data_IF_377812660684
#
_entry.id   IF_377812660684
#
_cell.length_a   1.000
_cell.length_b   1.000
_cell.length_c   1.000
_cell.angle_alpha   90.00
_cell.angle_beta   90.00
_cell.angle_gamma   90.00
#
_symmetry.space_group_name_H-M   'P 1'
#
loop_
_entity.id
_entity.type
_entity.pdbx_description
1 polymer ?
#
# COMPACT_ATOMS: atom_id res chain seq x y z
N UNK A 1 5.39 44.42 23.24
CA UNK A 1 4.48 44.05 24.35
C UNK A 1 2.83 44.41 24.06
N UNK A 2 2.04 43.90 24.25
CA UNK A 2 2.75 42.17 24.77
C UNK A 2 1.08 41.15 24.74
N UNK A 3 1.57 40.06 23.83
CA UNK A 3 0.88 38.51 23.97
C UNK A 3 -0.55 38.41 24.46
N UNK A 4 -1.40 38.43 23.39
CA UNK A 4 -2.99 37.32 23.33
C UNK A 4 -2.36 35.70 23.17
N UNK A 5 -2.38 35.42 24.39
CA UNK A 5 -2.49 34.01 24.62
C UNK A 5 -3.22 33.01 23.89
N UNK A 6 -3.01 32.20 23.18
CA UNK A 6 -3.83 31.05 22.27
C UNK A 6 -3.88 30.22 23.42
N UNK A 7 -4.51 29.62 23.71
CA UNK A 7 -5.05 28.28 25.19
C UNK A 7 -3.82 27.04 24.36
N UNK A 8 -2.83 26.54 25.26
CA UNK A 8 -1.44 25.42 25.40
C UNK A 8 -2.36 24.58 25.21
N UNK A 9 -2.79 23.23 24.45
CA UNK A 9 -2.89 22.09 24.53
C UNK A 9 -1.68 21.29 24.92
N UNK A 10 -2.02 21.27 26.17
CA UNK A 10 -0.81 20.08 26.73
C UNK A 10 -1.29 18.60 26.10
N UNK A 11 -1.10 18.23 25.30
CA UNK A 11 -1.08 16.45 25.40
C UNK A 11 0.32 16.28 26.22
N UNK A 12 -0.35 15.69 27.50
CA UNK A 12 0.43 14.72 28.38
C UNK A 12 0.70 13.66 27.40
N UNK A 13 2.21 13.03 27.10
CA UNK A 13 2.42 11.94 26.66
C UNK A 13 2.17 10.71 27.41
N UNK A 14 1.15 9.89 26.35
CA UNK A 14 0.38 8.75 26.49
C UNK A 14 1.30 7.64 26.26
N UNK A 15 2.09 7.35 27.87
CA UNK A 15 3.52 6.75 27.80
C UNK A 15 3.16 4.85 27.03
N UNK A 16 1.92 4.78 27.75
CA UNK A 16 1.35 3.29 27.27
C UNK A 16 0.73 3.12 25.59
N UNK A 17 0.96 3.78 24.68
CA UNK A 17 0.56 3.96 23.32
C UNK A 17 1.60 3.61 22.73
N UNK A 18 2.91 3.12 23.34
CA UNK A 18 3.80 2.95 22.32
C UNK A 18 3.75 1.40 22.03
N UNK A 19 3.63 0.73 23.12
CA UNK A 19 3.70 -1.01 22.99
C UNK A 19 3.75 -1.52 21.85
N UNK A 20 2.26 -1.84 21.67
CA UNK A 20 1.48 -2.13 21.30
C UNK A 20 2.12 -2.18 19.20
N UNK A 21 1.80 -0.89 19.05
CA UNK A 21 2.71 -0.56 17.52
C UNK A 21 3.54 -0.87 16.76
N UNK A 22 4.82 -1.01 18.66
CA UNK A 22 5.94 -1.49 18.40
C UNK A 22 6.26 -2.88 18.37
N UNK A 23 4.99 -3.88 18.92
CA UNK A 23 5.10 -5.34 18.50
C UNK A 23 4.51 -5.62 17.08
N UNK A 24 4.22 -4.58 16.30
CA UNK A 24 3.42 -5.02 15.33
C UNK A 24 4.60 -4.37 13.24
N UNK A 25 5.05 -3.36 14.09
CA UNK A 25 5.73 -2.38 13.34
C UNK A 25 7.60 -3.25 13.32
N UNK A 26 8.11 -2.91 12.04
CA UNK A 26 9.59 -2.88 11.65
C UNK A 26 9.59 -2.28 10.94
N UNK A 27 10.71 -1.38 11.31
CA UNK A 27 11.27 0.07 10.67
C UNK A 27 12.61 -0.68 9.21
N UNK A 28 13.24 -1.74 9.72
CA UNK A 28 13.96 -2.71 9.26
C UNK A 28 13.25 -2.74 7.74
N UNK A 29 11.72 -3.52 7.83
CA UNK A 29 11.78 -4.23 7.13
C UNK A 29 11.59 -3.12 5.35
N UNK A 30 12.33 -2.93 4.34
CA UNK A 30 12.21 -2.75 3.18
C UNK A 30 11.03 -2.90 2.44
N UNK A 31 9.96 -2.18 2.18
CA UNK A 31 8.78 -2.93 1.43
C UNK A 31 9.10 -3.02 -0.18
N UNK A 32 10.31 -2.55 -0.20
CA UNK A 32 10.16 -2.56 -2.00
C UNK A 32 11.14 -4.20 -2.37
N UNK A 33 11.17 -4.78 -3.94
CA UNK A 33 11.71 -5.49 -4.56
C UNK A 33 12.87 -4.50 -5.62
N UNK A 34 14.27 -4.20 -5.19
CA UNK A 34 14.99 -3.85 -5.11
C UNK A 34 16.04 -3.41 -6.67
N UNK A 35 16.07 -4.67 -6.66
CA UNK A 35 16.66 -4.97 -8.28
C UNK A 35 16.93 -6.81 -8.57
N UNK A 36 17.49 -6.57 -9.74
CA UNK A 36 17.42 -8.42 -10.50
C UNK A 36 17.83 -9.54 -9.33
N UNK A 37 19.20 -8.67 -8.86
CA UNK A 37 19.76 -9.58 -7.50
C UNK A 37 19.65 -9.44 -6.54
N UNK A 38 17.90 -9.26 -5.93
CA UNK A 38 17.61 -9.22 -4.94
C UNK A 38 16.65 -10.79 -4.47
N UNK A 39 17.44 -11.44 -3.82
CA UNK A 39 16.94 -12.12 -3.01
C UNK A 39 15.94 -12.56 -1.92
N UNK A 40 14.67 -12.77 -2.40
CA UNK A 40 13.69 -13.23 -1.30
C UNK A 40 14.48 -14.17 -0.17
N UNK A 41 13.88 -14.07 0.82
CA UNK A 41 14.44 -15.36 1.63
C UNK A 41 13.40 -16.31 1.82
N UNK A 42 14.08 -17.40 2.29
CA UNK A 42 13.39 -18.70 2.12
C UNK A 42 11.74 -18.87 2.55
N UNK A 43 11.77 -18.23 3.33
CA UNK A 43 10.33 -18.51 4.31
C UNK A 43 8.94 -17.03 3.32
N UNK A 44 9.57 -16.24 2.81
CA UNK A 44 8.85 -15.46 1.78
C UNK A 44 8.46 -16.42 0.75
N UNK A 45 9.14 -16.81 0.15
CA UNK A 45 9.10 -17.74 -1.13
C UNK A 45 8.17 -19.15 -0.97
N UNK A 46 8.33 -19.58 0.22
CA UNK A 46 7.54 -21.02 0.61
C UNK A 46 6.00 -19.92 1.04
N UNK A 47 6.01 -19.14 1.54
CA UNK A 47 4.57 -18.43 2.19
C UNK A 47 4.13 -18.34 0.95
N UNK A 48 4.63 -17.49 -0.17
CA UNK A 48 3.82 -16.72 -1.56
C UNK A 48 3.70 -17.72 -2.46
N UNK A 49 4.53 -18.65 -2.84
CA UNK A 49 4.49 -20.12 -3.46
C UNK A 49 2.74 -20.46 -2.94
N UNK A 50 2.44 -20.90 -1.82
CA UNK A 50 1.59 -21.63 -1.00
C UNK A 50 0.47 -20.42 -1.31
N UNK A 51 0.90 -19.18 -2.04
CA UNK A 51 -1.10 -18.33 -2.08
C UNK A 51 -1.48 -19.26 -3.33
N UNK A 52 -0.76 -19.45 -4.22
CA UNK A 52 -1.64 -19.46 -5.54
C UNK A 52 -0.25 -20.13 -6.99
N UNK A 53 -0.04 -21.29 -6.29
CA UNK A 53 0.21 -22.48 -7.32
C UNK A 53 1.50 -22.96 -7.52
N UNK A 54 2.22 -24.21 -7.64
CA UNK A 54 3.59 -24.62 -7.45
C UNK A 54 4.18 -24.33 -8.40
N UNK A 55 5.41 -23.52 -8.14
CA UNK A 55 6.36 -22.95 -8.85
C UNK A 55 7.74 -23.01 -8.44
N UNK A 56 9.19 -23.19 -8.30
CA UNK A 56 10.00 -23.67 -7.74
C UNK A 56 10.40 -22.44 -7.41
N UNK A 57 11.67 -21.98 -6.17
CA UNK A 57 12.12 -21.05 -5.95
C UNK A 57 13.61 -20.18 -7.28
N UNK A 58 14.12 -21.46 -7.99
CA UNK A 58 14.89 -21.35 -9.05
C UNK A 58 14.01 -20.44 -10.22
N UNK A 59 12.75 -21.16 -10.63
CA UNK A 59 11.57 -20.49 -11.56
C UNK A 59 11.49 -19.01 -11.16
N UNK A 60 11.49 -18.45 -9.89
CA UNK A 60 11.69 -17.40 -9.13
C UNK A 60 12.67 -16.02 -9.56
N UNK A 61 13.48 -16.51 -9.36
CA UNK A 61 15.00 -15.82 -9.54
C UNK A 61 15.08 -15.32 -10.89
N UNK A 62 14.02 -16.25 -11.91
CA UNK A 62 14.33 -16.26 -13.18
C UNK A 62 13.28 -15.11 -13.31
N UNK A 63 12.34 -15.12 -12.48
CA UNK A 63 10.95 -14.05 -13.37
C UNK A 63 11.54 -12.70 -12.65
N UNK A 64 12.79 -12.88 -11.31
CA UNK A 64 12.82 -11.62 -11.02
C UNK A 64 13.97 -10.91 -11.90
N UNK A 65 14.91 -11.47 -12.13
CA UNK A 65 15.78 -11.09 -13.11
C UNK A 65 15.43 -11.08 -14.54
N UNK A 66 14.40 -11.17 -14.89
CA UNK A 66 13.58 -11.26 -16.57
C UNK A 66 12.51 -9.81 -16.14
N UNK A 67 11.91 -9.40 -15.01
CA UNK A 67 10.94 -8.21 -14.33
C UNK A 67 11.63 -6.61 -14.58
N UNK A 68 13.35 -7.24 -14.08
CA UNK A 68 14.37 -5.93 -14.30
C UNK A 68 15.24 -5.92 -15.63
N UNK A 69 14.71 -6.43 -16.61
CA UNK A 69 14.88 -5.97 -17.80
C UNK A 69 14.05 -5.45 -18.65
N UNK A 70 12.49 -5.06 -17.87
CA UNK A 70 11.79 -4.25 -18.54
C UNK A 70 11.42 -3.51 -17.94
N UNK A 71 12.27 -3.28 -16.66
CA UNK A 71 11.58 -2.28 -15.19
C UNK A 71 13.13 -1.37 -15.41
N UNK A 72 12.89 -0.53 -15.48
CA UNK A 72 14.51 0.63 -15.08
C UNK A 72 14.56 0.32 -13.53
N UNK A 73 15.87 0.02 -13.07
CA UNK A 73 16.05 0.19 -11.49
C UNK A 73 15.44 1.17 -10.83
N UNK A 74 15.27 0.99 -9.63
CA UNK A 74 14.89 2.24 -8.79
C UNK A 74 15.49 2.88 -8.59
N UNK A 75 15.58 4.36 -9.34
CA UNK A 75 16.66 5.03 -8.64
C UNK A 75 16.44 5.39 -7.07
N UNK A 76 17.20 5.66 -6.10
CA UNK A 76 16.77 6.25 -5.00
C UNK A 76 16.30 7.28 -4.31
N UNK A 77 16.17 8.62 -5.61
CA UNK A 77 15.73 9.73 -5.35
C UNK A 77 13.87 9.15 -5.12
N UNK A 78 12.89 8.04 -5.56
CA UNK A 78 12.36 7.51 -5.11
C UNK A 78 12.02 7.80 -3.86
N UNK A 79 12.86 7.43 -3.13
CA UNK A 79 12.29 7.12 -1.49
C UNK A 79 13.38 8.04 -0.96
N UNK A 80 13.94 9.36 -1.31
CA UNK A 80 14.88 10.67 -0.13
C UNK A 80 13.90 10.54 1.11
N UNK A 81 14.25 9.94 2.32
CA UNK A 81 13.51 10.15 3.45
C UNK A 81 14.00 11.58 4.09
N UNK A 82 14.73 12.39 3.57
CA UNK A 82 15.28 13.57 4.80
C UNK A 82 14.03 14.81 3.86
N UNK A 83 13.15 14.56 2.77
CA UNK A 83 11.76 15.43 2.87
C UNK A 83 10.65 14.61 3.56
N UNK A 84 10.43 15.58 4.62
CA UNK A 84 9.02 14.94 5.49
C UNK A 84 7.89 15.16 4.51
N UNK A 85 7.30 14.47 4.31
CA UNK A 85 5.83 14.27 3.19
C UNK A 85 5.01 13.59 4.22
N UNK A 86 3.64 14.25 3.83
CA UNK A 86 2.47 14.66 4.30
C UNK A 86 1.78 13.48 2.93
N UNK A 87 0.91 12.55 3.29
CA UNK A 87 0.40 11.57 2.68
C UNK A 87 -0.89 11.48 3.14
N UNK A 88 -1.85 10.72 2.37
CA UNK A 88 -2.95 10.55 2.36
C UNK A 88 -3.12 9.03 1.28
N UNK A 89 -4.00 7.98 1.82
CA UNK A 89 -4.59 6.65 1.08
C UNK A 89 -5.77 6.59 0.62
N UNK A 90 -6.60 6.34 0.04
CA UNK A 90 -7.99 6.19 -0.07
C UNK A 90 -8.40 5.28 -0.65
N UNK A 91 -9.66 4.90 0.13
CA UNK A 91 -10.25 3.55 -0.46
C UNK A 91 -11.64 4.01 -1.08
N UNK A 92 -12.40 2.68 -1.95
CA UNK A 92 -13.08 3.15 -3.11
C UNK A 92 -14.59 3.67 -2.77
N UNK A 93 -14.83 4.17 -1.66
CA UNK A 93 -16.02 3.93 -1.00
C UNK A 93 -16.82 5.34 -0.93
N UNK A 94 -18.68 4.87 -1.78
CA UNK A 94 -19.48 5.70 -1.54
C UNK A 94 -19.96 6.32 -0.38
N UNK A 95 -20.03 6.11 0.72
CA UNK A 95 -20.10 7.04 1.86
C UNK A 95 -19.08 8.15 2.05
N UNK A 96 -17.50 8.22 0.89
CA UNK A 96 -17.17 9.16 0.38
C UNK A 96 -18.24 10.37 -0.25
N UNK A 97 -19.56 9.77 -0.83
CA UNK A 97 -20.19 10.01 -1.63
C UNK A 97 -20.83 11.06 -0.72
N UNK A 98 -20.99 12.97 -1.43
CA UNK A 98 -21.35 13.60 -0.95
C UNK A 98 -20.15 14.59 0.07
N UNK A 99 -19.56 13.71 0.64
CA UNK A 99 -18.59 14.14 1.50
C UNK A 99 -17.15 15.63 1.07
N UNK A 100 -16.93 15.64 -0.39
CA UNK A 100 -16.74 17.24 -0.69
C UNK A 100 -15.08 16.88 -0.32
N UNK A 101 -14.39 15.66 0.31
CA UNK A 101 -13.13 16.36 0.57
C UNK A 101 -11.81 16.26 -0.44
N UNK A 102 -12.33 16.13 -1.39
CA UNK A 102 -11.40 16.35 -2.34
C UNK A 102 -9.84 17.36 -2.41
N UNK A 103 -10.44 18.93 -2.10
CA UNK A 103 -9.22 19.60 -1.58
C UNK A 103 -8.66 19.20 -0.48
N UNK A 104 -8.57 18.48 0.58
CA UNK A 104 -8.24 18.20 1.60
C UNK A 104 -7.53 16.98 1.07
N UNK A 105 -8.13 15.91 0.11
CA UNK A 105 -7.24 14.37 -0.35
C UNK A 105 -6.14 15.27 -1.11
N UNK A 106 -6.56 15.70 -2.21
CA UNK A 106 -5.71 16.39 -3.87
C UNK A 106 -4.55 17.76 -2.78
N UNK A 107 -4.18 17.72 -1.64
CA UNK A 107 -3.67 18.50 -1.22
C UNK A 107 -2.47 17.43 -0.16
N UNK A 108 -2.24 16.63 -0.20
CA UNK A 108 -1.01 15.86 -0.15
C UNK A 108 0.30 15.69 -0.77
N UNK A 109 1.20 15.68 -0.43
CA UNK A 109 2.39 15.15 -1.04
C UNK A 109 2.19 14.38 -2.00
N UNK A 110 1.66 13.00 -0.76
CA UNK A 110 1.74 11.72 -1.79
C UNK A 110 0.05 11.37 -1.38
N UNK A 111 -0.88 11.09 -2.64
CA UNK A 111 -2.13 10.35 -2.40
C UNK A 111 -1.53 8.77 -3.32
N UNK A 112 -2.06 8.31 -2.58
CA UNK A 112 -2.07 6.54 -2.92
C UNK A 112 -3.72 6.62 -3.21
N UNK A 113 -4.06 5.78 -4.26
CA UNK A 113 -4.96 4.94 -4.63
C UNK A 113 -5.08 3.73 -4.78
N UNK A 114 -6.21 3.08 -4.70
CA UNK A 114 -6.40 1.63 -5.54
C UNK A 114 -7.32 2.11 -6.68
N UNK A 115 -7.82 0.86 -7.45
CA UNK A 115 -8.81 1.09 -8.42
C UNK A 115 -10.01 1.66 -7.69
N UNK A 116 -10.25 2.82 -7.57
CA UNK A 116 -11.73 3.52 -7.35
C UNK A 116 -12.45 3.30 -8.58
N UNK A 117 -13.80 3.38 -8.29
CA UNK A 117 -14.79 3.27 -10.12
C UNK A 117 -16.20 4.12 -9.38
N UNK A 118 -16.38 5.39 -10.16
CA UNK A 118 -17.97 6.01 -9.85
C UNK A 118 -17.64 6.94 -8.24
N UNK A 119 -16.89 7.58 -7.93
CA UNK A 119 -16.98 8.20 -6.51
C UNK A 119 -15.88 9.67 -7.06
N UNK A 120 -15.05 9.70 -8.04
CA UNK A 120 -14.16 10.77 -8.35
C UNK A 120 -14.46 11.99 -8.41
N UNK A 121 -15.98 12.57 -8.21
CA UNK A 121 -16.49 14.01 -7.94
C UNK A 121 -15.81 13.67 -6.58
N UNK A 122 -16.45 13.28 -5.80
CA UNK A 122 -16.33 12.92 -4.09
C UNK A 122 -14.59 13.28 -3.78
N UNK A 123 -13.44 12.16 -3.91
CA UNK A 123 -12.17 12.07 -3.34
C UNK A 123 -11.29 12.74 -4.36
N UNK A 124 -11.67 13.38 -5.59
CA UNK A 124 -11.02 13.84 -6.65
C UNK A 124 -10.09 13.11 -7.19
N UNK A 125 -9.22 13.29 -8.40
CA UNK A 125 -8.30 12.86 -9.31
C UNK A 125 -7.18 12.32 -8.46
N UNK A 126 -6.58 13.98 -8.14
CA UNK A 126 -4.76 13.05 -7.63
C UNK A 126 -4.86 12.35 -7.21
N UNK A 127 -3.56 11.79 -8.00
CA UNK A 127 -2.68 10.01 -7.50
C UNK A 127 -1.04 10.41 -7.95
N UNK A 128 -0.42 10.15 -7.19
CA UNK A 128 0.57 10.09 -6.98
C UNK A 128 1.34 8.62 -7.03
N UNK A 129 0.25 8.21 -6.16
CA UNK A 129 0.57 6.45 -6.32
C UNK A 129 -0.57 5.78 -6.45
N UNK A 130 -0.50 4.74 -7.63
CA UNK A 130 -1.23 3.98 -7.69
C UNK A 130 -1.11 2.34 -7.44
N UNK A 131 -1.92 1.71 -6.53
CA UNK A 131 -1.92 0.30 -5.97
C UNK A 131 -2.46 -0.99 -7.12
N UNK A 132 -2.00 -1.54 -7.93
CA UNK A 132 -2.31 -2.57 -8.49
C UNK A 132 -2.33 -4.28 -8.58
N UNK A 133 -2.96 -4.44 -9.46
CA UNK A 133 -2.54 -6.41 -9.71
C UNK A 133 -3.14 -6.73 -10.99
N UNK A 134 -2.59 -7.42 -11.82
CA UNK A 134 -2.98 -7.61 -12.93
C UNK A 134 -4.84 -8.04 -12.86
N UNK A 135 -5.36 -8.14 -12.11
CA UNK A 135 -7.04 -8.50 -12.19
C UNK A 135 -7.36 -7.12 -12.16
N UNK A 136 -7.01 -6.11 -11.22
CA UNK A 136 -7.47 -4.86 -11.22
C UNK A 136 -6.72 -4.01 -11.75
N UNK A 137 -5.65 -4.16 -13.05
CA UNK A 137 -5.04 -3.32 -13.64
C UNK A 137 -5.91 -1.74 -14.50
N UNK A 138 -5.03 -1.11 -14.30
CA UNK A 138 -5.76 0.35 -15.55
C UNK A 138 -4.98 0.81 -15.52
N UNK A 139 -4.79 2.17 -17.06
CA UNK A 139 -4.08 2.50 -17.71
C UNK A 139 -3.94 4.10 -16.57
N UNK A 140 -2.29 4.07 -16.46
CA UNK A 140 -2.15 5.22 -15.13
C UNK A 140 -1.89 6.55 -16.14
N UNK A 141 -1.96 7.82 -15.74
CA UNK A 141 -1.60 8.98 -15.93
C UNK A 141 -0.08 8.92 -15.97
N UNK A 142 0.45 9.90 -17.10
CA UNK A 142 1.90 10.32 -16.62
C UNK A 142 2.04 10.62 -15.32
N UNK A 143 3.56 10.49 -14.42
CA UNK A 143 4.23 10.71 -13.59
C UNK A 143 3.43 9.93 -12.27
N UNK A 144 2.62 9.17 -12.40
CA UNK A 144 2.03 8.40 -11.29
C UNK A 144 2.42 6.93 -11.35
N UNK A 145 3.35 6.72 -10.07
CA UNK A 145 3.95 5.41 -9.33
C UNK A 145 3.04 4.72 -9.72
N UNK A 146 3.23 3.25 -10.09
CA UNK A 146 2.71 1.97 -10.22
C UNK A 146 3.17 1.33 -9.47
N UNK A 147 2.42 1.08 -7.79
CA UNK A 147 2.83 0.24 -6.71
C UNK A 147 2.09 -1.23 -7.16
N UNK A 148 2.82 -2.10 -7.62
CA UNK A 148 2.56 -3.77 -7.93
C UNK A 148 2.62 -4.39 -6.48
N UNK A 149 1.28 -5.20 -6.13
CA UNK A 149 1.25 -5.49 -5.06
C UNK A 149 0.85 -7.32 -5.87
N UNK A 150 2.26 -7.96 -5.91
CA UNK A 150 1.68 -9.29 -6.30
C UNK A 150 1.19 -10.15 -5.20
N UNK A 151 0.38 -10.98 -5.95
CA UNK A 151 -0.11 -12.65 -4.77
C UNK A 151 0.31 -13.45 -4.97
N UNK A 152 1.36 -13.76 -6.59
CA UNK A 152 1.56 -14.84 -7.10
C UNK A 152 2.77 -14.39 -8.67
N UNK A 153 3.93 -15.50 -8.37
CA UNK A 153 4.85 -14.91 -9.25
C UNK A 153 4.58 -14.76 -10.68
N UNK A 154 3.42 -15.53 -11.20
CA UNK A 154 2.47 -14.83 -12.71
C UNK A 154 2.05 -13.39 -12.75
N UNK A 155 2.29 -12.26 -11.44
CA UNK A 155 1.83 -11.14 -11.65
C UNK A 155 2.88 -10.59 -11.59
N UNK A 156 4.37 -10.60 -11.62
CA UNK A 156 5.59 -10.48 -12.11
C UNK A 156 5.93 -10.60 -13.52
N UNK A 157 5.56 -11.63 -13.92
CA UNK A 157 5.34 -12.12 -15.27
C UNK A 157 4.22 -11.11 -16.38
N UNK A 158 3.54 -10.93 -15.74
CA UNK A 158 2.22 -10.33 -16.14
C UNK A 158 2.68 -8.78 -16.50
N UNK A 159 3.46 -8.15 -15.33
CA UNK A 159 4.25 -6.63 -15.80
C UNK A 159 5.51 -6.88 -16.82
N UNK A 160 5.89 -7.83 -16.69
CA UNK A 160 6.95 -8.27 -18.07
C UNK A 160 6.32 -8.61 -19.38
N UNK A 161 5.49 -9.12 -19.37
CA UNK A 161 4.63 -9.00 -20.52
C UNK A 161 4.05 -8.14 -21.01
N UNK A 162 3.20 -7.22 -19.91
CA UNK A 162 2.65 -5.83 -20.03
C UNK A 162 3.31 -4.93 -20.97
N UNK A 163 4.73 -4.89 -20.98
CA UNK A 163 5.70 -4.42 -20.97
C UNK A 163 6.57 -4.58 -22.59
N UNK A 164 6.38 -5.98 -22.48
CA UNK A 164 7.12 -6.40 -24.04
C UNK A 164 6.30 -6.91 -24.55
N UNK A 165 6.00 -8.42 -24.41
CA UNK A 165 5.72 -9.48 -25.16
C UNK A 165 3.96 -9.24 -25.61
N UNK A 166 3.54 -8.93 -24.85
CA UNK A 166 1.46 -8.79 -24.30
C UNK A 166 0.92 -10.14 -24.66
N UNK A 167 1.69 -10.85 -24.36
CA UNK A 167 1.35 -12.59 -24.53
C UNK A 167 0.17 -13.16 -23.46
N UNK A 168 0.56 -12.52 -22.29
CA UNK A 168 0.06 -12.69 -21.09
C UNK A 168 -1.65 -12.11 -21.05
N UNK A 169 -2.46 -13.04 -21.41
CA UNK A 169 -4.36 -12.33 -21.89
C UNK A 169 -4.98 -12.90 -20.60
N UNK A 170 -4.28 -13.91 -19.59
CA UNK A 170 -5.43 -14.85 -18.60
C UNK A 170 -4.14 -14.88 -17.66
N UNK A 171 -4.65 -14.55 -16.65
CA UNK A 171 -4.36 -15.83 -15.00
C UNK A 171 -5.58 -16.63 -14.59
N UNK A 172 -6.26 -16.16 -13.92
CA UNK A 172 -7.50 -16.68 -13.41
C UNK A 172 -8.73 -16.33 -14.09
N UNK A 173 -8.61 -14.81 -14.50
CA UNK A 173 -9.82 -14.07 -15.07
C UNK A 173 -8.65 -13.64 -16.27
N UNK A 174 -9.88 -12.83 -17.15
CA UNK A 174 -8.62 -12.27 -18.22
C UNK A 174 -8.30 -10.77 -17.69
N UNK A 175 -6.80 -10.80 -18.33
CA UNK A 175 -6.29 -9.42 -17.91
C UNK A 175 -5.82 -8.72 -18.69
N UNK A 176 -5.43 -7.32 -18.66
CA UNK A 176 -4.51 -6.31 -19.86
C UNK A 176 -3.64 -7.01 -20.44
N UNK A 177 -3.55 -7.16 -21.40
CA UNK A 177 -2.39 -7.57 -22.40
C UNK A 177 -1.09 -6.46 -22.58
N UNK A 178 -1.31 -4.94 -22.01
CA UNK A 178 -0.79 -3.93 -22.11
C UNK A 178 -1.43 -2.90 -21.18
N UNK A 179 -0.76 -2.37 -20.44
CA UNK A 179 -0.61 -1.08 -19.57
C UNK A 179 0.33 0.03 -20.28
N UNK A 180 -1.22 1.30 -19.96
CA UNK A 180 0.23 2.23 -20.03
C UNK A 180 0.68 2.56 -18.29
N UNK A 181 2.00 2.72 -18.38
CA UNK A 181 2.48 3.73 -16.71
C UNK A 181 4.09 3.80 -17.07
N UNK A 182 4.61 4.71 -16.28
CA UNK A 182 6.33 5.09 -16.59
C UNK A 182 6.78 4.04 -16.24
N UNK A 183 7.88 3.26 -16.86
CA UNK A 183 8.34 1.92 -16.50
C UNK A 183 9.61 1.76 -15.22
N UNK A 184 10.42 3.47 -15.27
CA UNK A 184 10.99 4.11 -14.32
C UNK A 184 10.20 4.47 -12.67
N UNK A 185 8.94 4.19 -12.91
CA UNK A 185 8.00 4.55 -12.05
C UNK A 185 7.20 3.40 -11.11
N UNK A 186 7.91 2.14 -11.55
CA UNK A 186 7.41 0.64 -10.31
C UNK A 186 7.86 0.33 -9.69
N UNK A 187 6.96 -0.17 -8.66
CA UNK A 187 7.47 -0.93 -7.73
C UNK A 187 6.46 -2.33 -7.75
N UNK A 188 7.55 -2.98 -6.99
CA UNK A 188 6.76 -4.17 -6.04
C UNK A 188 7.16 -4.61 -4.61
N UNK A 189 5.97 -5.37 -4.12
CA UNK A 189 5.63 -5.50 -2.86
C UNK A 189 5.78 -6.94 -2.07
N UNK A 190 6.06 -7.87 -2.76
CA UNK A 190 6.40 -9.68 -2.64
C UNK A 190 6.62 -9.84 -1.32
N UNK A 191 7.89 -9.68 -0.75
CA UNK A 191 8.29 -9.62 0.73
C UNK A 191 7.80 -8.59 1.62
N UNK A 192 6.85 -7.84 1.15
CA UNK A 192 6.29 -6.79 2.33
C UNK A 192 4.93 -7.42 2.49
N UNK A 193 4.21 -7.98 1.15
CA UNK A 193 2.72 -8.68 1.64
C UNK A 193 2.85 -9.88 3.01
N UNK A 194 4.29 -10.79 3.04
CA UNK A 194 4.47 -11.46 4.07
C UNK A 194 4.18 -11.10 5.49
N UNK A 195 5.21 -9.76 5.91
CA UNK A 195 5.67 -9.30 6.83
C UNK A 195 4.22 -9.15 7.08
N UNK A 196 3.23 -7.88 6.31
CA UNK A 196 2.08 -7.71 6.77
C UNK A 196 0.72 -8.67 7.56
N UNK A 197 1.29 -10.06 6.95
CA UNK A 197 0.05 -11.16 7.23
C UNK A 197 1.08 -11.54 8.74
N UNK A 198 2.21 -12.13 8.79
CA UNK A 198 2.80 -12.53 9.92
C UNK A 198 2.79 -11.51 10.86
N UNK A 199 3.26 -9.74 10.87
CA UNK A 199 3.41 -8.88 11.60
C UNK A 199 2.54 -7.74 12.13
N UNK A 200 1.10 -8.12 11.14
CA UNK A 200 -0.31 -7.75 11.65
C UNK A 200 -1.31 -8.26 11.66
N UNK A 201 -1.78 -8.45 10.78
CA UNK A 201 -3.16 -9.80 10.71
C UNK A 201 -3.07 -11.01 11.08
N UNK A 202 -1.84 -10.81 11.86
CA UNK A 202 -1.39 -12.44 12.83
C UNK A 202 -2.05 -13.29 11.90
N UNK A 203 -1.96 -13.77 10.57
CA UNK A 203 -2.18 -14.81 9.74
C UNK A 203 -3.73 -14.95 10.00
N UNK A 204 -4.67 -13.90 10.08
CA UNK A 204 -5.56 -13.74 10.11
C UNK A 204 -6.37 -13.15 8.44
N UNK A 205 -7.09 -14.04 7.62
CA UNK A 205 -6.82 -14.46 6.21
C UNK A 205 -6.12 -15.01 5.34
N UNK A 206 -6.36 -15.37 3.98
CA UNK A 206 -4.90 -16.03 3.56
C UNK A 206 -3.69 -14.85 3.22
N UNK A 207 -4.21 -13.59 2.76
CA UNK A 207 -3.61 -12.70 2.57
C UNK A 207 -4.10 -11.37 2.57
N UNK A 208 -3.07 -10.15 3.23
CA UNK A 208 -4.08 -8.78 3.73
C UNK A 208 -4.90 -8.45 2.35
N UNK A 209 -5.60 -7.37 2.60
CA UNK A 209 -6.05 -6.45 1.36
C UNK A 209 -4.96 -5.64 0.80
N UNK A 210 -5.70 -5.57 -0.36
CA UNK A 210 -5.04 -4.07 -1.06
C UNK A 210 -5.17 -2.53 -0.10
N UNK A 211 -6.41 -2.54 0.61
CA UNK A 211 -6.30 -0.99 1.28
C UNK A 211 -5.41 -0.99 2.55
N UNK A 212 -5.27 -2.11 3.07
CA UNK A 212 -4.75 -2.46 4.15
C UNK A 212 -3.21 -2.48 3.86
N UNK A 213 -2.88 -3.23 2.33
CA UNK A 213 -1.31 -3.09 1.90
C UNK A 213 -0.72 -1.64 1.84
N UNK A 214 -2.05 -0.45 0.92
CA UNK A 214 -2.09 0.43 0.86
C UNK A 214 -1.59 1.21 2.33
N UNK A 215 -2.24 0.78 3.04
CA UNK A 215 -2.33 1.78 4.79
C UNK A 215 -0.77 1.03 4.71
N UNK A 216 0.04 0.56 5.58
CA UNK A 216 0.72 -0.06 6.08
C UNK A 216 1.86 0.35 5.20
N UNK A 217 2.11 -0.01 3.55
CA UNK A 217 2.85 0.91 2.65
C UNK A 217 3.31 2.01 3.38
N UNK A 218 2.54 3.44 3.05
CA UNK A 218 2.56 4.78 3.19
C UNK A 218 2.81 4.84 4.71
N UNK A 219 2.27 3.81 5.48
CA UNK A 219 3.42 4.16 7.31
C UNK A 219 4.64 3.86 7.06
N UNK A 220 5.14 2.78 6.63
CA UNK A 220 6.66 2.36 6.28
C UNK A 220 7.51 3.65 5.35
N UNK A 221 6.85 4.05 4.13
CA UNK A 221 6.96 5.28 3.31
C UNK A 221 7.62 6.35 4.01
N UNK A 222 6.60 6.95 5.10
CA UNK A 222 6.45 8.34 5.49
C UNK A 222 7.57 8.23 6.86
N UNK A 223 7.26 7.70 7.21
CA UNK A 223 8.22 7.45 8.52
C UNK A 223 9.67 8.17 8.41
N UNK A 224 9.78 9.17 9.08
CA UNK A 224 11.18 9.39 9.81
C UNK A 224 11.01 9.09 11.14
N UNK A 225 11.81 8.79 11.84
CA UNK A 225 11.73 8.62 13.39
C UNK A 225 11.94 10.36 13.95
N UNK A 226 11.07 11.08 14.68
CA UNK A 226 11.53 12.26 15.12
C UNK A 226 12.51 11.95 15.76
N UNK A 227 13.26 13.23 15.61
CA UNK A 227 14.64 13.37 16.58
C UNK A 227 14.40 13.43 17.80
N UNK A 228 15.17 12.38 18.80
CA UNK A 228 14.72 12.26 20.24
C UNK A 228 14.33 13.38 21.00
N UNK A 229 12.90 13.22 21.62
CA UNK A 229 12.33 14.40 21.90
C UNK A 229 11.19 15.41 21.71
N UNK A 230 11.22 15.16 19.99
CA UNK A 230 9.96 15.73 19.43
C UNK A 230 8.81 14.87 19.20
N UNK A 231 7.58 14.86 19.39
CA UNK A 231 6.27 14.80 19.58
C UNK A 231 6.35 14.32 17.93
N UNK A 232 5.12 13.87 17.08
CA UNK A 232 5.61 14.29 15.32
C UNK A 232 4.08 15.07 15.49
N UNK A 233 4.43 16.20 14.92
CA UNK A 233 3.95 17.56 14.89
C UNK A 233 2.77 17.67 13.75
N UNK A 234 2.87 16.99 12.64
CA UNK A 234 2.53 16.84 11.74
C UNK A 234 1.12 15.83 11.30
N UNK A 235 0.03 15.99 10.99
CA UNK A 235 -1.03 14.95 10.82
C UNK A 235 -1.15 13.71 9.88
N UNK A 236 -0.87 12.45 10.17
CA UNK A 236 -0.77 11.54 8.89
C UNK A 236 -1.97 11.59 8.91
N UNK A 237 -2.80 11.87 8.12
CA UNK A 237 -4.54 12.05 7.32
C UNK A 237 -4.84 11.17 6.31
N UNK A 238 -6.05 10.04 7.24
CA UNK A 238 -6.35 9.04 6.61
C UNK A 238 -7.57 8.69 6.32
N UNK A 239 -7.84 9.40 5.12
CA UNK A 239 -9.15 9.30 4.11
C UNK A 239 -9.81 7.98 4.16
N UNK A 240 -10.16 7.03 4.66
CA UNK A 240 -10.15 5.45 4.83
C UNK A 240 -12.13 4.81 4.29
N UNK A 241 -12.27 4.01 3.46
CA UNK A 241 -13.18 3.27 3.17
C UNK A 241 -13.51 2.03 3.42
N UNK A 242 -14.24 1.40 4.25
CA UNK A 242 -14.67 -0.03 4.85
C UNK A 242 -15.74 -1.31 4.50
N UNK A 243 -15.30 -2.57 3.93
CA UNK A 243 -16.23 -2.72 2.85
C UNK A 243 -17.69 -3.20 3.27
N UNK A 244 -18.77 -2.47 2.59
CA UNK A 244 -20.06 -3.37 2.72
C UNK A 244 -20.84 -2.56 1.34
N UNK A 245 -20.32 -3.09 -0.02
CA UNK A 245 -20.69 -3.71 -0.97
C UNK A 245 -21.76 -4.52 -0.86
N UNK A 246 -23.01 -4.92 -2.02
CA UNK A 246 -23.09 -6.27 -2.35
C UNK A 246 -22.01 -7.25 -2.60
N UNK A 247 -21.03 -6.80 -3.16
CA UNK A 247 -19.80 -7.66 -3.58
C UNK A 247 -19.13 -7.88 -2.62
N UNK A 248 -18.59 -7.01 -1.37
CA UNK A 248 -18.18 -7.04 -0.16
C UNK A 248 -18.39 -8.61 0.37
N UNK A 249 -19.88 -8.96 0.14
CA UNK A 249 -20.77 -10.51 0.64
C UNK A 249 -19.73 -11.86 -0.32
N UNK A 250 -19.20 -10.93 -0.94
CA UNK A 250 -17.91 -12.31 -1.75
C UNK A 250 -17.03 -12.22 -1.19
N UNK A 251 -16.69 -11.39 -0.51
CA UNK A 251 -15.46 -11.63 0.25
C UNK A 251 -15.08 -12.19 1.28
N UNK A 252 -16.18 -11.92 2.47
CA UNK A 252 -16.51 -12.26 3.32
C UNK A 252 -17.11 -13.90 3.73
N UNK A 253 -17.38 -14.12 1.83
CA UNK A 253 -17.56 -15.47 1.72
C UNK A 253 -15.87 -16.65 1.22
N UNK A 254 -15.57 -15.87 0.69
CA UNK A 254 -14.59 -16.17 0.23
C UNK A 254 -12.82 -16.41 1.10
N UNK A 255 -13.21 -15.91 2.02
CA UNK A 255 -12.25 -15.47 3.29
C UNK A 255 -10.77 -15.36 2.75
N UNK A 256 -10.49 -14.67 1.99
CA UNK A 256 -8.89 -14.34 1.22
C UNK A 256 -8.46 -13.30 2.01
N UNK A 257 -9.29 -12.18 2.38
CA UNK A 257 -8.60 -11.49 4.02
C UNK A 257 -9.85 -11.06 4.40
N UNK A 258 -9.14 -11.13 6.10
CA UNK A 258 -10.00 -11.10 7.30
C UNK A 258 -9.88 -9.26 7.13
N UNK A 259 -10.99 -9.42 6.64
CA UNK A 259 -11.54 -7.98 6.61
C UNK A 259 -11.89 -6.83 8.28
N UNK A 260 -12.66 -7.71 9.00
CA UNK A 260 -12.78 -7.51 10.31
C UNK A 260 -11.99 -7.10 11.09
N UNK A 261 -11.05 -7.87 11.04
CA UNK A 261 -9.75 -8.14 11.92
C UNK A 261 -8.84 -6.60 11.33
N UNK A 262 -8.43 -6.68 9.70
CA UNK A 262 -7.95 -5.41 9.21
C UNK A 262 -8.44 -3.92 9.84
N UNK A 263 -10.25 -3.94 9.67
CA UNK A 263 -10.86 -2.44 10.17
C UNK A 263 -10.24 -2.84 11.77
N UNK A 264 -10.36 -3.74 12.65
CA UNK A 264 -10.02 -3.69 14.23
C UNK A 264 -8.46 -2.77 14.50
N UNK A 265 -7.37 -3.67 13.25
CA UNK A 265 -6.22 -2.82 13.40
C UNK A 265 -6.22 -1.24 12.88
N UNK A 266 -7.02 -0.97 12.03
CA UNK A 266 -7.24 0.62 11.55
C UNK A 266 -7.83 1.72 12.56
N UNK A 267 -8.62 1.12 13.89
CA UNK A 267 -9.53 1.80 14.76
C UNK A 267 -8.33 1.54 15.99
N UNK A 268 -7.42 0.46 15.94
CA UNK A 268 -5.87 1.00 16.62
C UNK A 268 -5.44 1.50 16.26
N UNK A 269 -4.84 1.81 15.28
CA UNK A 269 -3.96 2.96 14.75
C UNK A 269 -4.19 4.19 15.08
N UNK A 270 -5.89 4.26 14.71
CA UNK A 270 -5.68 5.85 14.67
C UNK A 270 -6.44 6.19 16.54
N UNK A 271 -6.94 5.32 17.19
CA UNK A 271 -6.87 5.17 18.69
C UNK A 271 -5.35 5.37 19.44
N UNK A 272 -4.16 5.01 18.72
CA UNK A 272 -2.41 5.46 19.02
C UNK A 272 -2.62 6.54 18.30
N UNK A 273 -3.01 7.09 17.71
CA UNK A 273 -2.66 8.64 17.17
C UNK A 273 -1.44 8.55 15.80
N UNK A 274 -1.52 6.91 14.83
CA UNK A 274 -0.90 6.88 14.27
C UNK A 274 -1.77 7.54 12.97
N UNK A 275 -2.79 7.23 12.70
CA UNK A 275 -3.31 7.45 11.94
C UNK A 275 -5.03 8.77 11.81
N UNK A 276 -4.65 9.74 11.60
CA UNK A 276 -6.07 10.72 11.56
C UNK A 276 -7.13 9.55 10.43
N UNK A 277 -7.93 9.19 11.18
CA UNK A 277 -8.98 8.49 10.99
C UNK A 277 -10.77 8.66 10.42
N UNK A 278 -10.84 8.98 8.96
CA UNK A 278 -12.33 10.09 9.31
C UNK A 278 -13.29 8.81 9.19
N UNK A 279 -14.53 9.51 9.04
CA UNK A 279 -15.95 8.29 9.29
C UNK A 279 -17.00 9.16 8.27
#
# INVERSE_FOLDING_TARGET
PSLFHSPTAHCTARTNSFSWFNTHYKATIGPLLTGADHELSSDVVQWWLALQGPLSAVQLQAIIQQLFTVLWALTADVWDPSHCRTYTVVGNLGQLKGSSHRLLIDAHDWVLRAKITGFELDVGMGTTHHLMYPESAVNLRPDVHLVLVPFKPLDLQWVTSAFSTRELTHTYVRVKQFIRADRNKIMALPAFLKYLHDNWTQHHGQYPSIGFTALLFALHACQQDPPAGRTPTHSQNWHHYWEKTCWSRAFHRTRVHDADVEFSLIKRLAHEGRIVFYK
#
